data_IF_701760975620
#
_entry.id   IF_701760975620
#
_cell.length_a   1.000
_cell.length_b   1.000
_cell.length_c   1.000
_cell.angle_alpha   90.00
_cell.angle_beta   90.00
_cell.angle_gamma   90.00
#
_symmetry.space_group_name_H-M   'P 1'
#
loop_
_entity.id
_entity.type
_entity.pdbx_description
1 polymer ?
#
# COMPACT_ATOMS: atom_id res chain seq x y z
N UNK A 1 -52.22 12.46 9.82
CA UNK A 1 -51.57 11.78 11.30
C UNK A 1 -50.76 10.74 9.85
N UNK A 2 -51.24 10.18 9.32
CA UNK A 2 -51.06 8.77 8.44
C UNK A 2 -49.72 9.85 7.59
N UNK A 3 -49.97 10.74 6.60
CA UNK A 3 -49.28 10.95 5.33
C UNK A 3 -47.95 12.23 6.15
N UNK A 4 -47.77 12.18 7.00
CA UNK A 4 -47.04 12.57 7.49
C UNK A 4 -45.94 11.67 8.57
N UNK A 5 -46.53 10.25 8.91
CA UNK A 5 -45.59 9.74 8.94
C UNK A 5 -44.45 8.98 8.20
N UNK A 6 -45.62 8.77 7.69
CA UNK A 6 -44.95 8.48 5.72
C UNK A 6 -44.17 8.90 4.97
N UNK A 7 -44.27 10.46 5.13
CA UNK A 7 -43.29 11.31 4.47
C UNK A 7 -41.93 10.66 5.43
N UNK A 8 -42.07 11.47 6.72
CA UNK A 8 -40.58 10.80 8.01
C UNK A 8 -40.21 9.27 7.40
N UNK A 9 -41.03 8.55 6.97
CA UNK A 9 -40.32 7.23 6.89
C UNK A 9 -39.61 7.08 6.10
N UNK A 10 -39.92 7.77 4.58
CA UNK A 10 -39.48 7.62 3.37
C UNK A 10 -38.34 8.83 3.39
N UNK A 11 -37.64 9.94 3.96
CA UNK A 11 -37.18 10.63 4.62
C UNK A 11 -35.99 9.36 4.83
N UNK A 12 -36.31 9.29 6.30
CA UNK A 12 -35.60 8.38 7.19
C UNK A 12 -34.86 7.39 6.11
N UNK A 13 -35.73 6.56 4.86
CA UNK A 13 -34.96 5.75 4.21
C UNK A 13 -34.17 6.18 3.34
N UNK A 14 -34.07 7.36 2.53
CA UNK A 14 -33.90 8.02 1.74
C UNK A 14 -32.35 8.62 2.60
N UNK A 15 -32.30 9.09 3.99
CA UNK A 15 -30.98 9.29 4.44
C UNK A 15 -30.40 8.10 4.61
N UNK A 16 -30.87 6.91 4.82
CA UNK A 16 -30.37 5.47 5.42
C UNK A 16 -29.67 5.10 4.13
N UNK A 17 -30.46 5.31 3.00
CA UNK A 17 -29.43 4.81 1.85
C UNK A 17 -27.84 5.50 1.17
N UNK A 18 -28.17 6.84 1.52
CA UNK A 18 -27.20 7.98 1.41
C UNK A 18 -26.60 7.58 2.22
N UNK A 19 -26.29 7.40 3.62
CA UNK A 19 -25.20 6.96 4.32
C UNK A 19 -24.86 6.23 4.16
N UNK A 20 -25.50 4.40 4.26
CA UNK A 20 -24.81 3.45 3.40
C UNK A 20 -23.97 3.56 2.67
N UNK A 21 -24.46 4.44 1.59
CA UNK A 21 -23.59 4.95 0.25
C UNK A 21 -22.52 5.34 0.34
N UNK A 22 -22.52 6.06 1.02
CA UNK A 22 -21.08 6.88 1.69
C UNK A 22 -20.17 5.84 2.60
N UNK A 23 -20.87 5.29 3.89
CA UNK A 23 -20.33 4.08 4.22
C UNK A 23 -18.76 2.87 3.69
N UNK A 24 -19.78 2.71 2.60
CA UNK A 24 -19.58 1.62 1.53
C UNK A 24 -18.34 2.57 0.86
N UNK A 25 -18.43 3.69 0.42
CA UNK A 25 -17.42 4.68 -0.18
C UNK A 25 -15.94 5.37 0.65
N UNK A 26 -16.45 5.49 1.69
CA UNK A 26 -15.31 5.51 2.81
C UNK A 26 -14.27 4.63 3.22
N UNK A 27 -15.06 3.00 3.11
CA UNK A 27 -14.53 2.18 3.74
C UNK A 27 -13.50 1.24 2.39
N UNK A 28 -13.94 1.60 1.38
CA UNK A 28 -12.96 1.20 0.09
C UNK A 28 -11.95 2.41 0.00
N UNK A 29 -11.84 3.80 0.57
CA UNK A 29 -11.24 4.47 0.52
C UNK A 29 -9.85 4.29 1.34
N UNK A 30 -10.77 3.89 2.76
CA UNK A 30 -9.90 3.70 4.05
C UNK A 30 -9.22 1.84 3.54
N UNK A 31 -10.00 1.37 2.84
CA UNK A 31 -8.86 0.20 2.61
C UNK A 31 -8.12 0.38 1.80
N UNK A 32 -8.02 1.12 0.39
CA UNK A 32 -6.92 1.36 -0.39
C UNK A 32 -5.57 2.23 0.05
N UNK A 33 -6.04 3.17 1.13
CA UNK A 33 -4.77 3.40 2.24
C UNK A 33 -4.16 2.66 3.14
N UNK A 34 -4.72 1.46 3.44
CA UNK A 34 -4.16 0.33 4.51
C UNK A 34 -3.52 -0.40 3.40
N UNK A 35 -4.29 -1.08 2.61
CA UNK A 35 -3.87 -2.23 1.80
C UNK A 35 -3.19 -2.06 1.02
N UNK A 36 -2.04 -1.27 0.46
CA UNK A 36 -1.33 -0.84 0.14
C UNK A 36 0.31 -1.66 0.08
N UNK A 37 0.35 -2.35 -0.84
CA UNK A 37 1.99 -3.60 -1.15
C UNK A 37 2.49 -3.19 -2.09
N UNK A 38 3.83 -2.94 -1.65
CA UNK A 38 4.98 -2.87 -3.16
C UNK A 38 5.54 -3.83 -2.79
N UNK A 39 5.68 -4.32 -4.15
CA UNK A 39 6.94 -5.69 -4.97
C UNK A 39 7.80 -4.57 -5.16
N UNK A 40 8.83 -5.06 -4.78
CA UNK A 40 10.41 -4.85 -4.97
C UNK A 40 11.49 -6.05 -5.69
N UNK A 41 12.08 -5.80 -6.96
CA UNK A 41 13.13 -6.51 -7.09
C UNK A 41 14.16 -6.05 -7.85
N UNK A 42 15.17 -5.04 -6.94
CA UNK A 42 16.15 -4.19 -7.04
C UNK A 42 17.80 -4.72 -7.30
N UNK A 43 17.82 -4.65 -8.27
CA UNK A 43 19.25 -5.09 -9.24
C UNK A 43 20.63 -4.21 -8.63
N UNK A 44 21.29 -4.09 -7.98
CA UNK A 44 22.25 -3.38 -7.81
C UNK A 44 23.93 -3.98 -8.27
N UNK A 45 24.33 -3.56 -9.45
CA UNK A 45 25.20 -3.93 -9.97
C UNK A 45 26.73 -2.72 -9.53
N UNK A 46 27.74 -3.91 -9.19
CA UNK A 46 28.93 -3.76 -8.42
C UNK A 46 28.84 -2.36 -7.62
N UNK A 47 28.13 -2.20 -6.75
CA UNK A 47 28.45 -1.13 -5.43
C UNK A 47 29.47 -1.21 -5.17
N UNK A 48 30.62 -0.11 -5.25
CA UNK A 48 31.89 -0.17 -4.53
C UNK A 48 31.22 1.15 -3.65
N UNK A 49 32.43 0.63 -2.22
CA UNK A 49 32.66 1.41 -1.28
C UNK A 49 34.27 1.90 -0.77
N UNK A 50 34.29 2.84 -1.19
CA UNK A 50 35.92 3.43 -1.03
C UNK A 50 36.18 4.07 0.27
N UNK A 51 36.82 3.63 1.63
CA UNK A 51 37.54 4.00 2.67
C UNK A 51 38.71 4.63 2.09
N UNK A 52 38.74 6.24 2.22
CA UNK A 52 40.18 6.41 2.26
C UNK A 52 41.05 6.49 3.53
N UNK A 53 42.01 6.05 3.65
CA UNK A 53 43.53 5.69 4.87
C UNK A 53 43.34 7.12 5.78
N UNK A 54 43.08 8.46 4.81
CA UNK A 54 43.34 9.41 5.05
C UNK A 54 42.89 10.34 4.23
N UNK A 55 42.49 12.13 4.29
CA UNK A 55 42.49 12.95 3.20
C UNK A 55 43.47 12.81 2.72
N UNK A 56 44.71 13.08 2.62
CA UNK A 56 45.93 13.21 2.15
C UNK A 56 46.67 12.16 1.15
N UNK A 57 46.21 10.69 1.55
CA UNK A 57 46.73 9.64 1.21
C UNK A 57 45.85 9.37 -0.05
N UNK A 58 47.10 8.50 -0.98
CA UNK A 58 46.06 8.41 -1.85
C UNK A 58 46.40 6.47 -1.80
N UNK A 59 46.08 5.86 -0.71
CA UNK A 59 45.56 4.69 -0.46
C UNK A 59 44.62 4.19 0.34
N UNK A 60 43.56 3.20 -0.32
CA UNK A 60 42.04 3.52 0.16
C UNK A 60 42.14 1.71 0.45
N UNK A 61 40.67 1.83 1.42
CA UNK A 61 40.38 0.24 1.45
C UNK A 61 39.23 0.46 0.08
N UNK A 62 38.99 -0.83 -0.71
CA UNK A 62 38.12 -0.72 -1.89
C UNK A 62 37.46 -2.20 -1.59
N UNK A 63 36.07 -1.94 -1.39
CA UNK A 63 34.95 -3.03 -1.05
C UNK A 63 34.28 -3.45 -2.64
N UNK A 64 34.05 -4.12 -2.91
CA UNK A 64 33.28 -4.55 -4.36
C UNK A 64 32.23 -5.62 -3.52
N UNK A 65 31.08 -5.27 -3.87
CA UNK A 65 30.21 -5.78 -3.21
C UNK A 65 29.10 -6.91 -3.95
N UNK A 66 29.75 -6.82 -5.51
CA UNK A 66 29.31 -7.45 -6.50
C UNK A 66 28.03 -7.28 -7.39
N UNK A 67 27.17 -8.38 -7.24
CA UNK A 67 25.93 -7.91 -7.67
C UNK A 67 25.25 -8.09 -6.70
N UNK A 68 24.60 -6.99 -6.01
CA UNK A 68 23.58 -7.09 -5.03
C UNK A 68 22.07 -6.73 -5.76
N UNK A 69 21.17 -8.07 -4.93
CA UNK A 69 19.56 -8.60 -5.13
C UNK A 69 18.83 -8.34 -3.88
N UNK A 70 17.89 -7.62 -3.71
CA UNK A 70 17.11 -7.45 -3.04
C UNK A 70 15.56 -7.35 -3.87
N UNK A 71 14.81 -8.30 -3.27
CA UNK A 71 13.46 -8.56 -3.55
C UNK A 71 12.85 -8.85 -2.04
N UNK A 72 11.32 -8.68 -2.42
CA UNK A 72 10.30 -9.12 -1.30
C UNK A 72 8.96 -10.05 -2.50
N UNK A 73 8.31 -10.52 -1.41
CA UNK A 73 7.95 -11.59 -2.03
C UNK A 73 6.04 -11.18 -1.20
N UNK A 74 4.90 -11.52 -1.80
CA UNK A 74 3.82 -11.33 -0.92
C UNK A 74 2.92 -12.62 -1.64
N UNK A 75 2.29 -12.97 -0.43
CA UNK A 75 1.41 -14.45 -0.61
C UNK A 75 -0.20 -14.34 -0.33
N UNK A 76 -1.10 -13.92 -1.14
CA UNK A 76 -2.38 -14.20 -1.14
C UNK A 76 -3.24 -14.66 0.08
N UNK A 77 -3.04 -15.06 0.91
CA UNK A 77 -4.13 -15.70 1.81
C UNK A 77 -5.50 -15.77 1.56
N UNK A 78 -6.47 -16.63 1.73
CA UNK A 78 -7.39 -16.62 1.40
C UNK A 78 -8.16 -16.28 2.91
N UNK A 79 -8.70 -14.77 2.77
CA UNK A 79 -9.62 -13.75 4.35
C UNK A 79 -11.07 -14.35 4.14
N UNK A 80 -11.70 -14.96 5.03
CA UNK A 80 -13.21 -14.73 5.31
C UNK A 80 -13.74 -13.00 5.59
N UNK A 81 -14.89 -12.62 4.46
CA UNK A 81 -15.19 -11.44 4.89
C UNK A 81 -14.03 -10.68 4.22
N UNK A 82 -13.43 -10.89 3.27
CA UNK A 82 -12.60 -9.93 2.69
C UNK A 82 -12.38 -9.88 0.67
N UNK A 83 -13.81 -9.44 0.66
CA UNK A 83 -14.07 -9.51 -1.14
C UNK A 83 -13.69 -8.90 -2.15
N UNK A 84 -12.14 -7.65 -1.22
CA UNK A 84 -11.74 -6.89 -2.71
C UNK A 84 -10.39 -7.70 -2.25
N UNK A 85 -9.66 -7.93 -4.00
CA UNK A 85 -8.54 -8.49 -3.84
C UNK A 85 -7.15 -7.30 -3.31
N UNK A 86 -6.16 -7.64 -2.67
CA UNK A 86 -5.18 -6.80 -2.41
C UNK A 86 -4.51 -5.66 -3.26
N UNK A 87 -4.38 -4.68 -3.35
CA UNK A 87 -3.52 -3.73 -4.44
C UNK A 87 -2.23 -3.81 -3.95
N UNK A 88 -1.28 -4.75 -5.08
CA UNK A 88 -0.13 -4.92 -5.50
C UNK A 88 0.28 -3.60 -6.48
N UNK A 89 1.20 -2.87 -6.08
CA UNK A 89 2.03 -2.28 -6.61
C UNK A 89 3.37 -2.78 -6.91
N UNK A 90 3.95 -2.62 -8.43
CA UNK A 90 5.46 -3.07 -8.66
C UNK A 90 6.61 -1.69 -8.59
N UNK A 91 7.56 -1.79 -8.40
CA UNK A 91 8.51 -0.99 -8.68
C UNK A 91 9.35 -1.08 -9.61
N UNK A 92 9.03 -0.71 -10.70
CA UNK A 92 9.88 -0.75 -12.46
C UNK A 92 11.20 0.27 -11.94
#
# INVERSE_FOLDING_TARGET
MFVDNFQTAKEALSAATAQAAEKAASSVRDFAQKSFRLAMDIRLKAPLIIIPQSSTSHNAFVVDLGLITVGNSFSLLAAEGFPLPAVLETMD
#
